data_IF_712134325937
#
_entry.id   IF_712134325937
#
_cell.length_a   1.000
_cell.length_b   1.000
_cell.length_c   1.000
_cell.angle_alpha   90.00
_cell.angle_beta   90.00
_cell.angle_gamma   90.00
#
_symmetry.space_group_name_H-M   'P 1'
#
loop_
_entity.id
_entity.type
_entity.pdbx_description
1 polymer ?
#
# COMPACT_ATOMS: atom_id res chain seq x y z
N UNK A 1 3.98 -16.16 11.62
CA UNK A 1 3.89 -15.39 12.84
C UNK A 1 4.43 -14.04 11.14
N UNK A 2 3.40 -13.88 10.50
CA UNK A 2 3.87 -12.68 9.83
C UNK A 2 3.72 -11.18 9.98
N UNK A 3 4.27 -10.38 10.31
CA UNK A 3 4.04 -9.00 10.07
C UNK A 3 3.56 -8.15 9.03
N UNK A 4 2.15 -7.47 9.45
CA UNK A 4 1.47 -6.84 8.66
C UNK A 4 2.16 -5.72 7.99
N UNK A 5 2.50 -5.58 6.85
CA UNK A 5 3.48 -4.85 5.85
C UNK A 5 2.39 -3.04 5.83
N UNK A 6 2.48 -2.16 5.83
CA UNK A 6 1.40 -0.96 5.65
C UNK A 6 2.34 -0.32 5.05
N UNK A 7 2.56 -0.18 4.14
CA UNK A 7 3.44 1.03 2.89
C UNK A 7 2.31 1.57 2.59
N UNK A 8 1.91 2.96 2.99
CA UNK A 8 1.28 3.65 2.65
C UNK A 8 1.91 4.59 1.48
N UNK A 9 2.20 4.13 0.26
CA UNK A 9 3.21 5.36 -0.39
C UNK A 9 1.34 6.31 -0.88
N UNK A 10 1.90 7.39 -0.36
CA UNK A 10 1.04 8.29 -0.31
C UNK A 10 1.66 8.97 -1.37
N UNK A 11 1.16 9.93 -2.42
CA UNK A 11 1.54 10.50 -3.42
C UNK A 11 0.90 12.06 -2.78
N UNK A 12 2.47 12.53 -2.39
CA UNK A 12 2.87 13.98 -2.68
C UNK A 12 1.78 14.99 -3.18
N UNK A 13 0.87 15.61 -3.06
CA UNK A 13 0.36 16.97 -3.62
C UNK A 13 1.42 18.13 -2.88
N UNK A 14 2.10 18.50 -3.42
CA UNK A 14 3.02 19.49 -2.94
C UNK A 14 2.08 21.45 -2.84
N UNK A 15 1.76 21.30 -1.32
CA UNK A 15 1.27 22.61 -1.27
C UNK A 15 2.47 22.97 -0.33
N UNK A 16 2.95 24.24 -0.70
CA UNK A 16 3.79 24.98 -0.17
C UNK A 16 2.94 26.42 1.05
N UNK A 17 3.12 26.10 2.10
CA UNK A 17 3.15 26.44 2.84
C UNK A 17 4.36 26.85 3.75
N UNK A 18 4.56 28.04 4.37
CA UNK A 18 5.81 28.73 4.63
C UNK A 18 5.40 28.72 6.16
N UNK A 19 5.96 28.10 6.87
CA UNK A 19 6.05 27.64 8.65
C UNK A 19 7.54 28.82 8.99
N UNK A 20 7.41 29.45 9.06
CA UNK A 20 8.34 30.34 10.45
C UNK A 20 8.47 29.45 11.36
N UNK A 21 9.82 29.31 11.12
CA UNK A 21 10.21 28.41 12.39
C UNK A 21 11.26 29.48 13.29
N UNK A 22 10.87 29.64 14.33
CA UNK A 22 12.20 30.32 15.65
C UNK A 22 13.26 30.31 15.64
N UNK A 23 14.03 30.24 15.28
CA UNK A 23 15.61 30.35 15.57
C UNK A 23 16.08 29.98 17.33
N UNK A 24 15.85 29.40 17.63
CA UNK A 24 16.50 29.18 19.65
C UNK A 24 17.96 28.14 18.99
N UNK A 25 18.93 29.01 19.21
CA UNK A 25 20.13 29.09 18.88
C UNK A 25 21.03 27.43 19.52
N UNK A 26 20.87 26.45 18.56
CA UNK A 26 21.88 25.70 19.00
C UNK A 26 23.45 25.62 17.94
N UNK A 27 24.29 25.90 18.56
CA UNK A 27 25.72 26.59 17.83
C UNK A 27 25.88 25.45 16.73
N UNK A 28 25.73 26.59 15.64
CA UNK A 28 26.29 25.80 14.22
C UNK A 28 27.59 24.55 14.44
N UNK A 29 28.55 24.68 15.18
CA UNK A 29 29.62 24.18 15.54
C UNK A 29 29.05 22.62 16.25
N UNK A 30 28.43 22.42 16.81
CA UNK A 30 27.62 21.27 17.15
C UNK A 30 27.13 20.73 16.53
N UNK A 31 26.56 21.19 15.82
CA UNK A 31 25.61 20.15 14.62
C UNK A 31 26.37 19.92 13.51
N UNK A 32 27.69 20.51 13.66
CA UNK A 32 28.68 20.29 12.25
C UNK A 32 29.31 18.71 12.56
N UNK A 33 29.97 18.94 13.79
CA UNK A 33 30.74 17.79 14.77
C UNK A 33 30.04 16.54 14.57
N UNK A 34 28.39 16.39 14.63
CA UNK A 34 27.50 15.32 15.31
C UNK A 34 27.25 14.96 13.86
N UNK A 35 26.80 15.65 12.81
CA UNK A 35 26.87 15.48 11.19
C UNK A 35 28.24 14.67 10.90
N UNK A 36 29.04 15.06 11.35
CA UNK A 36 30.49 14.53 10.60
C UNK A 36 30.82 12.87 11.42
N UNK A 37 30.28 12.39 13.24
CA UNK A 37 30.42 11.76 13.27
C UNK A 37 29.49 10.61 13.00
N UNK A 38 28.54 10.75 12.60
CA UNK A 38 27.31 9.94 11.86
C UNK A 38 27.86 10.10 10.70
N UNK A 39 28.47 10.52 10.11
CA UNK A 39 28.80 10.34 8.43
C UNK A 39 29.77 9.24 8.50
N UNK A 40 30.63 9.28 9.44
CA UNK A 40 32.21 8.94 9.93
C UNK A 40 31.79 7.01 10.31
N UNK A 41 30.69 6.91 10.72
CA UNK A 41 30.14 6.02 11.58
C UNK A 41 29.13 5.13 10.72
N UNK A 42 28.57 5.63 9.73
CA UNK A 42 27.88 4.89 8.65
C UNK A 42 28.62 4.52 7.35
N UNK A 43 30.11 5.11 7.20
CA UNK A 43 30.96 4.97 5.88
C UNK A 43 31.68 3.72 6.85
N UNK A 44 31.93 3.73 8.04
CA UNK A 44 32.23 2.22 8.40
C UNK A 44 31.16 1.23 8.46
N UNK A 45 30.04 1.28 8.66
CA UNK A 45 29.28 0.18 8.40
C UNK A 45 28.77 -0.15 7.06
N UNK A 46 29.01 0.79 6.14
CA UNK A 46 28.85 0.33 4.65
C UNK A 46 29.93 -0.40 4.38
N UNK A 47 31.19 -0.02 5.18
CA UNK A 47 32.68 -1.62 4.68
C UNK A 47 32.15 -2.27 5.19
N UNK A 48 31.62 -2.45 6.38
CA UNK A 48 31.25 -4.10 7.12
C UNK A 48 30.12 -4.77 6.53
N UNK A 49 29.23 -3.54 5.95
CA UNK A 49 28.09 -4.47 4.63
C UNK A 49 28.73 -4.71 3.66
N UNK A 50 29.81 -3.89 3.02
CA UNK A 50 30.49 -4.76 1.71
C UNK A 50 30.85 -5.75 1.88
N UNK A 51 31.96 -6.24 3.21
CA UNK A 51 32.53 -7.66 3.03
C UNK A 51 31.18 -8.78 3.45
N UNK A 52 30.57 -8.29 4.19
CA UNK A 52 29.01 -9.25 4.28
C UNK A 52 28.70 -9.37 3.22
N UNK A 53 28.09 -8.46 2.08
CA UNK A 53 27.57 -8.71 0.55
C UNK A 53 28.74 -9.65 -0.39
N UNK A 54 29.81 -9.43 0.17
CA UNK A 54 30.93 -9.97 -0.68
C UNK A 54 30.76 -11.76 -0.48
N UNK A 55 30.57 -12.10 1.35
CA UNK A 55 30.35 -13.01 1.68
C UNK A 55 29.41 -13.96 1.23
N UNK A 56 28.40 -13.24 0.48
CA UNK A 56 26.97 -13.56 -0.07
C UNK A 56 27.04 -13.84 -1.68
N UNK A 57 28.02 -13.77 -2.31
CA UNK A 57 29.10 -14.03 -3.40
C UNK A 57 28.56 -12.82 -4.30
N UNK A 58 28.09 -11.73 -3.72
CA UNK A 58 28.05 -10.29 -4.84
C UNK A 58 29.58 -10.26 -4.95
N UNK A 59 29.57 -10.20 -6.65
CA UNK A 59 30.79 -9.75 -7.27
C UNK A 59 31.48 -8.30 -6.85
N UNK A 60 33.02 -8.41 -6.46
CA UNK A 60 33.18 -7.65 -6.45
C UNK A 60 32.93 -6.29 -7.38
N UNK A 61 33.33 -6.36 -8.92
CA UNK A 61 32.46 -5.48 -9.66
C UNK A 61 31.36 -4.56 -9.70
N UNK A 62 30.45 -5.78 -8.97
CA UNK A 62 29.08 -4.95 -8.01
C UNK A 62 29.98 -4.40 -7.24
N UNK A 63 29.89 -4.17 -6.41
CA UNK A 63 30.29 -4.06 -4.91
C UNK A 63 30.97 -2.26 -5.66
N UNK A 64 31.61 -2.10 -6.35
CA UNK A 64 32.68 -1.28 -6.58
C UNK A 64 31.36 -0.10 -7.43
N UNK A 65 30.59 -0.64 -8.26
CA UNK A 65 29.64 -0.07 -8.63
C UNK A 65 28.89 0.54 -8.32
N UNK A 66 28.43 -0.19 -7.39
CA UNK A 66 26.86 0.24 -6.50
C UNK A 66 26.93 1.08 -4.99
N UNK A 67 28.54 0.80 -4.32
CA UNK A 67 28.54 0.70 -3.26
C UNK A 67 29.68 1.66 -2.82
N UNK A 68 30.51 2.28 -3.71
CA UNK A 68 31.26 3.23 -4.35
C UNK A 68 30.79 4.86 -4.08
N UNK A 69 30.73 5.37 -3.22
CA UNK A 69 30.48 6.95 -3.70
C UNK A 69 28.88 6.97 -2.72
N UNK A 70 28.19 5.90 -2.22
CA UNK A 70 26.91 6.11 -1.66
C UNK A 70 26.72 6.96 -0.34
N UNK A 71 25.80 7.86 -0.01
CA UNK A 71 25.91 8.51 0.93
C UNK A 71 24.82 8.38 1.70
N UNK A 72 24.66 8.48 3.12
CA UNK A 72 24.01 8.87 3.98
C UNK A 72 23.06 10.03 3.69
N UNK A 73 21.44 9.73 3.76
CA UNK A 73 20.28 10.57 3.15
C UNK A 73 19.42 10.83 4.05
N UNK A 74 19.80 12.19 5.09
CA UNK A 74 18.47 12.73 6.20
C UNK A 74 16.93 12.30 5.84
N UNK A 75 16.88 12.97 4.78
CA UNK A 75 15.48 13.04 4.04
C UNK A 75 14.78 11.51 4.00
N UNK A 76 15.70 10.87 3.79
CA UNK A 76 15.61 9.03 4.16
C UNK A 76 14.32 8.88 5.54
N UNK A 77 15.69 9.33 6.45
CA UNK A 77 15.11 9.36 8.04
C UNK A 77 13.85 10.03 7.88
N UNK A 78 13.76 11.66 7.70
CA UNK A 78 12.59 12.08 7.89
C UNK A 78 11.51 11.51 7.32
N UNK A 79 11.31 10.83 6.66
CA UNK A 79 10.48 10.39 5.95
C UNK A 79 10.35 8.98 6.26
N UNK A 80 10.74 8.38 6.63
CA UNK A 80 10.58 7.33 8.13
C UNK A 80 9.75 7.67 8.79
N UNK A 81 10.24 8.49 9.73
CA UNK A 81 9.74 9.05 11.03
C UNK A 81 8.52 9.56 10.92
N UNK A 82 7.90 10.35 9.55
CA UNK A 82 6.90 10.94 9.15
C UNK A 82 5.78 9.62 9.17
N UNK A 83 4.69 10.23 10.72
CA UNK A 83 3.37 9.57 10.66
C UNK A 83 2.23 10.74 10.06
N UNK A 84 1.75 10.40 9.42
CA UNK A 84 0.13 11.69 9.08
C UNK A 84 -0.41 11.70 10.55
N UNK A 85 -0.63 12.75 10.67
CA UNK A 85 -1.61 13.82 11.67
C UNK A 85 -3.00 12.84 11.82
N UNK A 86 -4.11 12.78 10.30
CA UNK A 86 -5.16 12.48 10.06
C UNK A 86 -5.14 11.13 9.26
N UNK A 87 -6.14 9.86 9.93
CA UNK A 87 -6.13 9.00 9.43
C UNK A 87 -7.39 9.38 8.02
N UNK A 88 -6.58 9.64 6.76
CA UNK A 88 -7.55 9.61 5.07
C UNK A 88 -8.35 8.94 5.11
N UNK A 89 -9.64 9.46 4.87
CA UNK A 89 -10.87 8.43 4.84
C UNK A 89 -10.70 7.82 3.38
N UNK A 90 -11.37 6.35 3.15
CA UNK A 90 -11.26 5.81 2.15
C UNK A 90 -11.57 6.32 0.60
N UNK A 91 -12.91 7.29 0.83
CA UNK A 91 -13.52 7.97 -0.11
C UNK A 91 -12.18 9.17 -0.85
N UNK A 92 -11.71 10.10 0.54
CA UNK A 92 -10.69 10.98 -0.37
C UNK A 92 -9.78 10.05 -0.82
N UNK A 93 -9.06 9.18 -0.54
CA UNK A 93 -7.86 7.98 -1.36
C UNK A 93 -8.64 7.46 -2.65
N UNK A 94 -10.05 7.10 -2.64
CA UNK A 94 -10.35 6.97 -3.88
C UNK A 94 -10.73 8.37 -4.76
N UNK A 95 -10.82 9.00 -4.43
CA UNK A 95 -11.02 10.15 -5.08
C UNK A 95 -9.92 10.62 -6.09
N UNK A 96 -9.24 10.76 -5.35
CA UNK A 96 -7.45 11.01 -5.87
C UNK A 96 -7.51 9.98 -6.89
N UNK A 97 -7.23 8.32 -6.48
CA UNK A 97 -6.82 7.18 -7.03
C UNK A 97 -7.51 6.98 -8.28
N UNK A 98 -8.76 7.53 -8.36
CA UNK A 98 -9.60 6.58 -8.91
C UNK A 98 -10.46 7.92 -10.41
N UNK A 99 -9.15 9.11 -9.94
CA UNK A 99 -9.72 10.85 -10.73
C UNK A 99 -10.01 10.35 -12.49
N UNK A 100 -10.82 11.53 -12.55
CA UNK A 100 -10.98 11.22 -14.08
C UNK A 100 -9.94 11.29 -15.04
N UNK A 101 -8.90 11.81 -14.56
CA UNK A 101 -7.16 12.23 -15.13
C UNK A 101 -6.79 10.66 -15.58
N UNK A 102 -6.83 9.94 -14.16
CA UNK A 102 -6.05 8.71 -14.16
C UNK A 102 -6.91 7.83 -15.14
N UNK A 103 -8.04 7.75 -14.97
CA UNK A 103 -9.19 6.93 -15.84
C UNK A 103 -8.44 6.77 -17.73
N UNK A 104 -8.87 8.23 -17.56
CA UNK A 104 -8.41 8.47 -19.12
C UNK A 104 -6.80 8.30 -19.55
N UNK A 105 -6.30 8.72 -18.89
CA UNK A 105 -4.64 8.23 -19.12
C UNK A 105 -4.46 6.49 -18.94
N UNK A 106 -5.20 5.88 -18.14
CA UNK A 106 -5.67 4.36 -18.27
C UNK A 106 -6.03 3.74 -19.22
N UNK A 107 -6.90 4.10 -19.73
CA UNK A 107 -7.67 4.18 -20.94
C UNK A 107 -6.65 4.36 -22.23
N UNK A 108 -6.01 5.43 -22.51
CA UNK A 108 -4.62 5.85 -23.45
C UNK A 108 -4.10 4.78 -23.80
N UNK A 109 -2.99 4.38 -22.28
CA UNK A 109 -2.01 3.49 -22.02
C UNK A 109 -2.72 1.89 -22.13
N UNK A 110 -3.55 1.47 -22.03
CA UNK A 110 -4.30 0.44 -22.26
C UNK A 110 -4.36 0.14 -24.19
N UNK A 111 -4.94 1.30 -24.98
CA UNK A 111 -4.85 1.42 -26.26
C UNK A 111 -3.62 1.24 -26.92
N UNK A 112 -2.28 2.33 -26.15
CA UNK A 112 -1.15 2.50 -26.73
C UNK A 112 -0.26 1.38 -26.98
N UNK A 113 -0.81 0.54 -25.47
CA UNK A 113 0.01 -0.84 -25.40
C UNK A 113 -1.05 -2.54 -25.52
N UNK A 114 -1.89 -1.73 -26.28
CA UNK A 114 -3.04 -3.19 -26.53
C UNK A 114 -2.86 -4.32 -25.86
N UNK A 115 -1.72 -4.68 -27.25
CA UNK A 115 -1.13 -6.05 -27.74
C UNK A 115 -0.32 -6.74 -26.62
N UNK A 116 0.50 -5.62 -26.23
CA UNK A 116 1.23 -6.33 -24.89
C UNK A 116 0.48 -6.80 -23.53
N UNK A 117 -0.63 -5.72 -23.39
CA UNK A 117 -1.44 -6.10 -21.99
C UNK A 117 -2.38 -7.06 -22.32
N UNK A 118 -2.60 -7.32 -23.53
CA UNK A 118 -3.46 -8.58 -23.92
C UNK A 118 -2.89 -10.13 -24.02
N UNK A 119 -1.24 -9.59 -24.78
CA UNK A 119 -0.56 -10.64 -24.32
C UNK A 119 -0.26 -11.69 -22.75
N UNK A 120 0.14 -10.90 -21.90
CA UNK A 120 -0.14 -10.74 -20.46
C UNK A 120 -1.31 -11.20 -20.04
N UNK A 121 -2.20 -10.69 -20.48
CA UNK A 121 -3.73 -11.34 -19.44
C UNK A 121 -3.74 -12.78 -20.21
N UNK A 122 -3.36 -13.37 -21.58
CA UNK A 122 -3.83 -14.26 -22.16
C UNK A 122 -2.75 -15.22 -21.15
N UNK A 123 -1.53 -14.63 -21.28
CA UNK A 123 -0.64 -15.47 -20.75
C UNK A 123 -0.75 -16.38 -18.68
N UNK A 124 -1.35 -14.87 -18.25
CA UNK A 124 -1.43 -14.81 -16.26
C UNK A 124 -2.76 -15.14 -16.26
N UNK A 125 -3.82 -14.55 -17.05
CA UNK A 125 -4.72 -14.93 -16.86
C UNK A 125 -5.77 -13.48 -16.04
N UNK A 126 -5.10 -12.74 -16.24
CA UNK A 126 -5.04 -11.16 -15.26
C UNK A 126 -5.27 -10.47 -15.97
N UNK A 127 -6.63 -9.72 -16.01
CA UNK A 127 -7.04 -8.27 -16.76
C UNK A 127 -6.18 -7.72 -17.33
N UNK A 128 -6.40 -7.39 -18.59
CA UNK A 128 -5.40 -6.29 -19.01
C UNK A 128 -5.49 -4.91 -18.02
N UNK A 129 -7.10 -4.21 -17.85
CA UNK A 129 -7.41 -3.07 -17.04
C UNK A 129 -6.54 -3.70 -15.70
N UNK A 130 -6.60 -4.79 -15.37
CA UNK A 130 -6.44 -4.32 -14.01
C UNK A 130 -4.80 -4.47 -13.77
N UNK A 131 -3.91 -5.06 -14.76
CA UNK A 131 -2.26 -4.72 -14.81
C UNK A 131 -2.35 -2.93 -14.79
N UNK A 132 -3.00 -2.37 -15.64
CA UNK A 132 -2.97 -1.43 -16.28
C UNK A 132 -3.20 -0.19 -15.14
N UNK A 133 -4.33 -0.80 -14.65
CA UNK A 133 -4.59 -0.14 -13.33
C UNK A 133 -3.59 -0.02 -11.81
N UNK A 134 -3.10 -1.02 -11.37
CA UNK A 134 -1.60 -1.24 -10.71
C UNK A 134 -0.39 -0.27 -11.27
N UNK A 135 -0.20 -0.33 -12.62
CA UNK A 135 0.44 0.73 -13.29
C UNK A 135 0.38 2.15 -13.11
N UNK A 136 -0.96 2.40 -13.26
CA UNK A 136 -1.45 3.52 -12.75
C UNK A 136 -1.57 4.24 -11.03
N UNK A 137 -1.45 3.29 -10.19
CA UNK A 137 -1.83 3.50 -9.06
C UNK A 137 -0.49 3.50 -8.69
N UNK A 138 0.56 2.90 -9.07
CA UNK A 138 2.25 2.73 -8.24
C UNK A 138 2.64 3.99 -9.10
N UNK A 139 3.14 4.32 -10.34
CA UNK A 139 3.68 5.33 -10.50
C UNK A 139 2.87 6.06 -11.69
N UNK A 140 1.58 6.21 -11.90
CA UNK A 140 1.14 7.05 -12.26
C UNK A 140 1.23 6.98 -13.94
N UNK A 141 1.12 5.55 -14.18
CA UNK A 141 1.98 5.37 -15.64
C UNK A 141 3.34 5.24 -15.93
N UNK A 142 4.10 5.50 -14.91
CA UNK A 142 5.47 5.84 -15.28
C UNK A 142 6.12 7.08 -15.07
N UNK A 143 5.05 8.03 -14.87
CA UNK A 143 5.43 9.28 -14.94
C UNK A 143 5.90 10.06 -13.24
N UNK A 144 5.73 9.06 -12.50
CA UNK A 144 6.34 9.40 -11.28
C UNK A 144 6.59 8.12 -10.36
N UNK A 145 7.77 7.41 -10.51
CA UNK A 145 7.95 6.17 -9.66
C UNK A 145 9.10 6.51 -8.50
N UNK A 146 9.58 8.13 -8.51
CA UNK A 146 10.44 8.56 -7.14
C UNK A 146 11.64 8.78 -8.04
N UNK A 147 12.44 9.73 -7.68
CA UNK A 147 14.06 9.92 -8.14
C UNK A 147 15.22 9.71 -7.22
N UNK A 148 14.78 8.51 -6.12
CA UNK A 148 15.63 8.43 -5.25
C UNK A 148 16.58 7.35 -5.08
N UNK A 149 17.89 7.51 -5.36
CA UNK A 149 18.62 6.61 -5.64
C UNK A 149 18.34 5.16 -4.63
N UNK A 150 18.06 3.98 -5.16
CA UNK A 150 17.39 3.35 -4.28
C UNK A 150 18.32 1.97 -3.04
N UNK A 151 20.06 2.32 -4.00
CA UNK A 151 20.62 1.95 -2.99
C UNK A 151 20.75 2.89 -1.66
N UNK A 152 21.20 3.60 -1.49
CA UNK A 152 21.27 5.67 -0.63
C UNK A 152 20.05 5.35 0.39
N UNK A 153 19.02 4.89 -0.17
CA UNK A 153 17.90 4.90 0.24
C UNK A 153 17.63 3.99 1.60
N UNK A 154 18.08 2.80 0.76
CA UNK A 154 18.31 1.37 1.52
C UNK A 154 19.53 1.20 2.64
N UNK A 155 20.51 1.53 2.12
CA UNK A 155 21.69 1.81 2.74
C UNK A 155 21.44 2.85 4.26
N UNK A 156 20.71 3.85 4.01
CA UNK A 156 20.19 4.69 4.70
C UNK A 156 19.05 3.92 5.80
N UNK A 157 18.12 3.63 5.27
CA UNK A 157 17.50 3.14 6.28
C UNK A 157 18.16 1.65 6.87
N UNK A 158 18.87 0.88 6.42
CA UNK A 158 19.53 -0.06 7.18
C UNK A 158 20.22 0.12 8.04
N UNK A 159 20.89 1.43 8.19
CA UNK A 159 21.92 1.96 9.29
C UNK A 159 21.38 2.47 9.99
N UNK A 160 20.35 3.12 9.78
CA UNK A 160 19.69 4.19 11.08
C UNK A 160 17.57 4.18 10.85
N UNK A 161 17.30 3.49 10.14
CA UNK A 161 15.91 3.04 10.07
C UNK A 161 14.93 2.68 10.85
N UNK A 162 14.00 2.52 11.07
CA UNK A 162 13.00 1.72 12.02
C UNK A 162 12.96 0.48 11.61
N UNK A 163 13.27 -0.22 10.57
CA UNK A 163 13.45 -1.74 10.10
C UNK A 163 14.69 -1.77 10.05
N UNK A 164 15.90 -1.70 9.99
CA UNK A 164 17.00 -1.95 10.06
C UNK A 164 17.56 -3.30 9.35
N UNK A 165 17.13 -4.63 9.69
CA UNK A 165 17.38 -5.99 9.01
C UNK A 165 16.64 -6.00 7.98
N UNK A 166 15.35 -5.55 7.81
CA UNK A 166 14.77 -5.26 6.17
C UNK A 166 15.43 -5.04 5.56
N UNK A 167 15.84 -3.76 5.48
CA UNK A 167 16.50 -2.96 4.41
C UNK A 167 17.58 -3.31 4.01
N UNK A 168 18.85 -3.99 5.38
CA UNK A 168 19.54 -4.88 5.13
C UNK A 168 18.91 -5.98 3.98
N UNK A 169 18.32 -6.88 3.93
CA UNK A 169 18.45 -7.68 3.09
C UNK A 169 17.72 -7.13 1.90
N UNK A 170 16.64 -5.91 1.94
CA UNK A 170 16.87 -5.25 0.93
C UNK A 170 17.60 -4.48 -0.15
N UNK A 171 18.86 -4.26 0.27
CA UNK A 171 19.91 -3.79 0.31
C UNK A 171 20.51 -5.06 -0.81
N UNK A 172 20.73 -6.10 0.14
CA UNK A 172 21.61 -7.38 -0.32
C UNK A 172 20.69 -7.38 -1.57
N UNK A 173 19.16 -7.37 -1.77
CA UNK A 173 18.38 -8.14 -2.83
C UNK A 173 18.96 -7.04 -4.21
N UNK A 174 18.87 -5.80 -4.32
CA UNK A 174 19.57 -4.79 -4.93
C UNK A 174 21.01 -5.02 -5.46
N UNK A 175 22.00 -5.33 -4.45
CA UNK A 175 22.84 -5.72 -5.29
C UNK A 175 22.92 -6.83 -5.85
N UNK A 176 21.96 -8.26 -5.98
CA UNK A 176 22.30 -9.57 -6.54
C UNK A 176 21.30 -8.55 -8.07
N UNK A 177 20.28 -8.04 -8.13
CA UNK A 177 19.72 -7.20 -9.10
C UNK A 177 20.82 -6.79 -10.46
N UNK A 178 21.80 -5.97 -9.49
CA UNK A 178 22.63 -5.19 -10.25
C UNK A 178 23.64 -6.26 -10.41
N UNK A 179 24.22 -7.30 -10.05
CA UNK A 179 24.77 -8.47 -10.37
C UNK A 179 24.85 -9.08 -11.19
N UNK A 180 23.01 -9.44 -11.68
CA UNK A 180 22.83 -10.27 -12.52
C UNK A 180 22.78 -9.56 -14.00
N UNK A 181 22.70 -8.11 -14.14
CA UNK A 181 23.03 -7.48 -14.96
C UNK A 181 21.10 -6.78 -16.05
N UNK A 182 19.97 -6.49 -14.52
CA UNK A 182 19.21 -6.36 -14.86
C UNK A 182 19.05 -4.38 -14.86
N UNK A 183 19.86 -4.07 -14.19
CA UNK A 183 19.60 -2.70 -14.10
C UNK A 183 21.50 -2.14 -14.06
N UNK A 184 21.75 -1.05 -14.07
CA UNK A 184 23.09 0.04 -13.85
C UNK A 184 22.61 0.05 -12.34
N UNK A 185 23.60 0.30 -11.77
CA UNK A 185 23.79 0.69 -10.27
C UNK A 185 23.15 2.50 -10.37
N UNK A 186 23.69 3.12 -10.95
CA UNK A 186 23.04 4.53 -10.69
C UNK A 186 21.63 4.26 -11.96
N UNK A 187 21.12 3.96 -12.62
CA UNK A 187 19.66 3.61 -12.91
C UNK A 187 18.73 3.16 -12.06
N UNK A 188 19.59 2.35 -10.91
CA UNK A 188 18.06 2.04 -9.90
C UNK A 188 17.70 3.19 -8.64
N UNK A 189 16.44 3.91 -9.59
CA UNK A 189 15.88 4.92 -8.95
C UNK A 189 14.46 4.61 -8.46
N UNK A 190 13.53 4.80 -7.49
CA UNK A 190 12.50 4.65 -7.17
C UNK A 190 11.90 5.26 -5.48
N UNK A 191 11.58 4.74 -4.89
CA UNK A 191 11.23 6.01 -3.86
C UNK A 191 11.90 5.82 -2.53
N UNK A 192 11.82 6.82 -1.50
CA UNK A 192 12.87 7.18 -0.37
C UNK A 192 12.98 5.40 0.15
N UNK A 193 11.52 4.56 0.19
CA UNK A 193 11.36 3.54 0.85
C UNK A 193 11.76 2.38 -0.10
N UNK A 194 12.96 2.40 -1.20
CA UNK A 194 13.26 1.11 -1.48
C UNK A 194 12.38 0.88 -2.97
N UNK A 195 11.26 1.11 -3.03
CA UNK A 195 9.94 0.50 -3.86
C UNK A 195 10.58 1.19 -5.44
N UNK A 196 11.07 0.46 -6.62
CA UNK A 196 11.60 0.71 -7.31
C UNK A 196 10.56 0.58 -8.96
N UNK A 197 11.32 1.77 -10.13
CA UNK A 197 10.47 1.33 -11.03
C UNK A 197 8.74 2.04 -11.55
N UNK A 198 8.55 0.80 -12.53
CA UNK A 198 7.28 1.53 -12.83
C UNK A 198 6.05 0.89 -11.71
N UNK A 199 6.36 -0.46 -11.15
CA UNK A 199 5.80 -1.38 -10.59
C UNK A 199 6.06 -1.21 -9.24
N UNK A 200 6.72 -0.59 -8.38
CA UNK A 200 7.29 0.03 -7.32
C UNK A 200 7.69 -1.37 -6.31
N UNK A 201 7.99 -2.46 -6.94
CA UNK A 201 8.51 -3.80 -6.46
C UNK A 201 9.77 -2.90 -5.65
N UNK A 202 9.64 -3.85 -4.40
CA UNK A 202 11.20 -3.49 -3.50
C UNK A 202 12.11 -4.57 -4.22
N UNK A 203 13.49 -4.52 -3.74
CA UNK A 203 14.07 -5.47 -4.79
C UNK A 203 14.20 -6.89 -4.15
N UNK A 204 13.35 -7.85 -3.33
CA UNK A 204 13.28 -9.02 -3.15
C UNK A 204 11.38 -9.15 -3.73
N UNK A 205 10.99 -8.42 -3.93
CA UNK A 205 9.65 -8.38 -4.48
C UNK A 205 10.22 -8.78 -6.00
N UNK A 206 11.00 -7.54 -6.79
CA UNK A 206 11.54 -8.15 -7.97
C UNK A 206 12.60 -9.17 -8.45
N UNK A 207 13.32 -10.16 -7.32
CA UNK A 207 13.60 -11.15 -7.36
C UNK A 207 12.71 -12.39 -7.49
N UNK A 208 11.59 -11.99 -6.62
CA UNK A 208 10.73 -13.58 -6.92
C UNK A 208 9.41 -13.12 -7.91
N UNK A 209 9.27 -11.84 -8.35
CA UNK A 209 8.28 -11.94 -9.62
C UNK A 209 8.21 -10.66 -10.68
N UNK A 210 9.67 -10.02 -10.70
CA UNK A 210 9.78 -9.81 -12.46
C UNK A 210 10.04 -10.71 -13.39
N UNK A 211 10.02 -10.32 -14.23
CA UNK A 211 9.76 -11.07 -15.69
C UNK A 211 10.59 -10.53 -16.80
N UNK A 212 11.43 -10.96 -17.64
CA UNK A 212 11.74 -10.55 -19.14
C UNK A 212 10.63 -10.70 -19.74
N UNK A 213 10.24 -9.44 -20.20
CA UNK A 213 8.76 -9.24 -20.57
C UNK A 213 8.37 -9.45 -22.44
N UNK A 214 9.59 -9.10 -22.79
CA UNK A 214 9.84 -8.61 -24.41
C UNK A 214 11.14 -9.50 -24.93
N UNK A 215 11.79 -10.32 -23.82
CA UNK A 215 12.66 -11.30 -24.54
C UNK A 215 14.34 -11.17 -24.77
N UNK A 216 14.17 -9.75 -24.00
CA UNK A 216 15.91 -9.01 -24.48
C UNK A 216 16.88 -9.93 -23.08
N UNK A 217 16.30 -10.28 -22.43
CA UNK A 217 17.53 -10.86 -21.41
C UNK A 217 17.63 -10.27 -20.26
N UNK A 218 16.85 -8.97 -20.00
CA UNK A 218 16.71 -8.18 -18.70
C UNK A 218 15.33 -8.43 -18.02
N UNK A 219 15.07 -7.92 -16.68
CA UNK A 219 13.93 -7.53 -16.45
C UNK A 219 13.88 -6.39 -15.66
N UNK A 220 13.78 -5.07 -17.12
CA UNK A 220 13.70 -3.54 -16.89
C UNK A 220 11.96 -3.55 -16.39
N UNK A 221 12.06 -3.16 -15.34
CA UNK A 221 10.74 -2.55 -14.70
C UNK A 221 10.88 -0.74 -14.74
N UNK A 222 11.81 -0.19 -15.38
CA UNK A 222 11.89 1.44 -15.38
C UNK A 222 11.63 1.73 -16.81
N UNK A 223 12.09 0.82 -17.75
CA UNK A 223 12.05 1.37 -19.02
C UNK A 223 10.84 0.74 -20.19
N UNK A 224 11.37 -0.81 -19.84
CA UNK A 224 10.62 -1.86 -20.46
C UNK A 224 9.36 -2.04 -20.46
N UNK A 225 8.30 -1.22 -20.96
CA UNK A 225 6.82 -1.79 -20.77
C UNK A 225 6.18 -3.17 -20.80
N UNK A 226 6.61 -3.31 -21.41
CA UNK A 226 6.35 -5.03 -21.56
C UNK A 226 6.58 -5.77 -20.50
N UNK A 227 7.54 -5.42 -19.72
CA UNK A 227 8.51 -6.29 -18.63
C UNK A 227 7.44 -5.42 -17.03
N UNK A 228 7.27 -4.46 -17.53
CA UNK A 228 6.23 -3.87 -16.60
C UNK A 228 5.25 -4.30 -16.42
N UNK A 229 4.60 -4.63 -17.53
CA UNK A 229 2.85 -5.54 -17.54
C UNK A 229 3.38 -7.05 -17.49
N UNK A 230 4.50 -7.59 -17.59
CA UNK A 230 4.75 -9.20 -17.07
C UNK A 230 5.38 -8.87 -16.15
N UNK A 231 5.75 -8.41 -15.58
CA UNK A 231 6.11 -8.28 -13.81
C UNK A 231 4.31 -8.18 -12.91
N UNK A 232 4.15 -7.13 -12.95
CA UNK A 232 2.37 -6.87 -12.44
C UNK A 232 1.72 -8.28 -12.79
N UNK A 233 1.76 -8.63 -13.80
CA UNK A 233 0.53 -9.78 -14.23
C UNK A 233 1.19 -11.05 -13.53
N UNK A 234 2.50 -11.78 -13.88
CA UNK A 234 3.03 -12.31 -12.56
C UNK A 234 2.82 -12.77 -11.58
N UNK A 235 3.26 -11.01 -10.45
CA UNK A 235 2.68 -10.85 -9.22
C UNK A 235 1.34 -11.31 -9.09
N UNK A 236 0.59 -11.21 -9.58
CA UNK A 236 -1.15 -11.32 -9.33
C UNK A 236 -1.40 -12.65 -9.59
N UNK A 237 -0.70 -13.50 -10.45
CA UNK A 237 -0.80 -14.91 -10.92
C UNK A 237 -0.34 -15.33 -9.65
N UNK A 238 0.79 -15.44 -9.40
CA UNK A 238 1.26 -16.26 -8.09
C UNK A 238 0.90 -15.68 -6.90
N UNK A 239 0.43 -14.55 -6.69
CA UNK A 239 -0.96 -14.38 -5.29
C UNK A 239 -2.17 -15.23 -5.66
N UNK A 240 -2.36 -15.99 -6.33
CA UNK A 240 -3.82 -16.53 -6.61
C UNK A 240 -4.55 -15.69 -7.55
N UNK A 241 -4.19 -15.20 -8.19
CA UNK A 241 -5.13 -15.05 -8.97
C UNK A 241 -5.88 -15.94 -9.97
N UNK A 242 -7.22 -15.74 -9.59
CA UNK A 242 -8.38 -16.42 -10.88
C UNK A 242 -9.15 -15.85 -11.79
N UNK A 243 -8.31 -16.55 -13.09
CA UNK A 243 -8.96 -15.92 -13.81
C UNK A 243 -10.48 -16.29 -14.65
N UNK A 244 -10.85 -15.80 -15.19
CA UNK A 244 -12.22 -15.64 -14.78
C UNK A 244 -13.15 -15.14 -14.19
N UNK A 245 -12.69 -14.76 -13.04
CA UNK A 245 -13.68 -14.33 -11.81
C UNK A 245 -13.27 -12.58 -11.50
N UNK A 246 -13.96 -12.51 -11.23
CA UNK A 246 -13.72 -10.56 -11.05
C UNK A 246 -13.08 -10.35 -9.62
N UNK A 247 -12.65 -9.44 -9.16
CA UNK A 247 -12.59 -9.33 -7.73
C UNK A 247 -13.13 -9.10 -6.86
N UNK A 248 -14.37 -8.83 -7.10
CA UNK A 248 -15.21 -8.56 -6.42
C UNK A 248 -16.78 -8.18 -6.65
N UNK A 249 -18.04 -7.56 -6.26
CA UNK A 249 -18.81 -6.74 -6.49
C UNK A 249 -20.06 -5.84 -5.43
N UNK A 250 -20.14 -4.97 -5.57
CA UNK A 250 -21.02 -3.62 -4.40
C UNK A 250 -22.09 -4.92 -4.44
N UNK A 251 -22.63 -4.29 -3.21
CA UNK A 251 -23.80 -5.49 -2.31
C UNK A 251 -24.60 -4.94 -1.36
N UNK A 252 -25.77 -5.20 -1.61
CA UNK A 252 -26.85 -4.71 -0.37
C UNK A 252 -26.67 -5.73 0.83
N UNK A 253 -26.34 -5.10 1.59
CA UNK A 253 -26.49 -6.00 3.40
C UNK A 253 -28.01 -6.11 3.09
N UNK A 254 -28.59 -6.93 3.86
CA UNK A 254 -29.73 -7.23 4.98
C UNK A 254 -30.01 -6.42 6.36
N UNK A 255 -30.84 -6.16 6.31
CA UNK A 255 -31.50 -5.52 7.64
C UNK A 255 -31.63 -6.32 8.76
N UNK A 256 -30.66 -5.64 10.14
CA UNK A 256 -30.03 -6.49 11.09
C UNK A 256 -28.87 -7.45 10.49
N UNK A 257 -27.67 -6.94 9.72
CA UNK A 257 -26.68 -7.71 9.30
C UNK A 257 -25.65 -7.72 10.27
N UNK A 258 -25.07 -8.77 10.70
CA UNK A 258 -23.99 -9.23 11.74
C UNK A 258 -22.51 -8.21 11.45
N UNK A 259 -22.40 -7.13 11.48
CA UNK A 259 -20.68 -6.50 11.34
C UNK A 259 -19.80 -6.99 11.83
N UNK A 260 -20.13 -8.21 12.76
CA UNK A 260 -19.21 -9.06 13.34
C UNK A 260 -18.41 -10.16 12.32
N UNK A 261 -18.97 -10.47 11.35
CA UNK A 261 -18.86 -11.65 10.14
C UNK A 261 -17.57 -11.41 9.22
N UNK A 262 -16.53 -11.99 9.88
CA UNK A 262 -15.28 -11.67 9.12
C UNK A 262 -14.95 -13.13 8.80
N UNK A 263 -15.47 -13.86 8.68
CA UNK A 263 -15.15 -15.05 7.96
C UNK A 263 -15.52 -15.15 6.68
N UNK A 264 -14.86 -15.76 6.04
CA UNK A 264 -15.12 -16.16 4.18
C UNK A 264 -16.24 -17.35 4.23
N UNK A 265 -16.94 -17.40 3.65
CA UNK A 265 -18.47 -17.85 2.99
C UNK A 265 -17.95 -18.10 1.59
N UNK A 266 -19.01 -18.99 0.83
CA UNK A 266 -19.32 -18.77 -0.40
C UNK A 266 -20.55 -18.09 -0.47
N UNK A 267 -20.41 -17.36 -2.00
CA UNK A 267 -21.49 -16.82 -2.55
C UNK A 267 -23.49 -17.01 -2.09
N UNK A 268 -23.15 -18.87 -1.93
CA UNK A 268 -24.54 -19.03 -1.88
C UNK A 268 -24.87 -19.04 -0.64
N UNK A 269 -23.69 -18.96 0.61
CA UNK A 269 -23.96 -18.86 1.86
C UNK A 269 -24.52 -17.16 2.36
N UNK A 270 -23.74 -16.35 1.28
CA UNK A 270 -23.83 -14.85 1.37
C UNK A 270 -25.50 -15.14 1.02
N UNK A 271 -26.08 -15.06 -0.41
CA UNK A 271 -27.16 -15.14 -0.51
C UNK A 271 -28.02 -15.61 0.17
N UNK A 272 -28.27 -16.77 0.81
CA UNK A 272 -28.64 -17.43 2.13
C UNK A 272 -29.02 -16.20 3.27
N UNK A 273 -28.06 -15.70 3.58
CA UNK A 273 -27.57 -14.89 4.51
C UNK A 273 -28.91 -13.55 4.20
N UNK A 274 -29.34 -13.03 2.98
CA UNK A 274 -29.98 -11.92 2.36
C UNK A 274 -28.88 -10.93 1.90
N UNK A 275 -27.99 -11.35 1.64
CA UNK A 275 -27.25 -10.49 0.47
C UNK A 275 -27.29 -10.49 -0.61
N UNK A 276 -27.11 -9.16 -1.50
CA UNK A 276 -27.50 -9.06 -2.83
C UNK A 276 -26.80 -8.27 -3.85
N UNK A 277 -25.98 -8.69 -5.00
CA UNK A 277 -25.58 -7.73 -5.96
C UNK A 277 -26.23 -6.28 -5.42
N UNK A 278 -25.18 -5.00 -5.77
CA UNK A 278 -26.14 -3.88 -6.04
C UNK A 278 -26.54 -3.47 -7.27
N UNK A 279 -26.46 -4.32 -8.10
CA UNK A 279 -26.59 -4.70 -9.74
C UNK A 279 -26.46 -5.78 -10.45
N UNK A 280 -27.25 -6.37 -11.02
CA UNK A 280 -27.40 -8.04 -11.42
C UNK A 280 -26.97 -8.95 -10.46
N UNK A 281 -26.27 -10.16 -11.05
CA UNK A 281 -26.05 -11.12 -9.72
C UNK A 281 -24.65 -11.59 -8.71
N UNK A 282 -24.98 -11.83 -7.55
CA UNK A 282 -23.53 -12.12 -7.21
C UNK A 282 -22.25 -13.45 -7.90
N UNK A 283 -21.91 -12.82 -7.61
CA UNK A 283 -20.34 -13.43 -8.70
C UNK A 283 -20.35 -15.38 -7.89
N UNK A 284 -20.05 -15.85 -8.43
CA UNK A 284 -20.22 -17.10 -8.31
C UNK A 284 -18.96 -17.77 -7.37
N UNK A 285 -18.43 -17.10 -6.28
CA UNK A 285 -17.59 -16.90 -5.76
C UNK A 285 -17.20 -18.25 -4.37
N UNK A 286 -16.32 -19.65 -4.33
CA UNK A 286 -16.28 -20.36 -3.52
C UNK A 286 -15.72 -20.25 -1.72
N UNK A 287 -14.59 -18.85 -1.65
CA UNK A 287 -14.41 -18.36 -0.55
C UNK A 287 -14.69 -16.74 -1.00
N UNK A 288 -15.56 -15.97 -0.57
CA UNK A 288 -15.83 -14.33 -0.40
C UNK A 288 -15.79 -13.96 1.20
N UNK A 289 -15.81 -12.38 0.80
CA UNK A 289 -15.78 -11.90 2.25
C UNK A 289 -16.52 -10.45 1.78
N UNK A 290 -17.42 -10.28 3.14
CA UNK A 290 -17.96 -8.96 3.05
C UNK A 290 -17.17 -7.99 3.64
N UNK A 291 -16.69 -6.82 2.86
CA UNK A 291 -15.91 -4.89 3.06
C UNK A 291 -16.44 -4.20 3.01
N UNK A 292 -16.55 -3.57 4.35
CA UNK A 292 -17.22 -2.27 4.60
C UNK A 292 -16.38 -1.28 5.12
N UNK A 293 -15.92 -0.43 4.03
CA UNK A 293 -14.72 0.32 4.29
C UNK A 293 -15.21 1.79 5.33
N UNK A 294 -16.30 2.18 5.15
CA UNK A 294 -16.61 3.02 5.54
C UNK A 294 -17.93 3.07 6.65
N UNK A 295 -18.30 1.37 7.18
CA UNK A 295 -19.31 1.18 8.07
C UNK A 295 -20.71 0.98 7.47
N UNK A 296 -21.71 0.81 8.17
CA UNK A 296 -23.02 0.86 7.96
C UNK A 296 -23.59 1.54 6.73
N UNK A 297 -23.12 2.63 6.72
CA UNK A 297 -23.43 4.25 5.64
C UNK A 297 -23.39 4.30 4.53
N UNK A 298 -21.74 3.66 4.49
CA UNK A 298 -21.30 3.76 2.94
C UNK A 298 -21.26 2.18 2.31
N UNK A 299 -20.52 1.79 1.40
CA UNK A 299 -20.77 0.62 0.30
C UNK A 299 -20.49 -0.42 0.96
N UNK A 300 -21.07 -1.26 0.38
CA UNK A 300 -20.43 -2.47 0.90
C UNK A 300 -20.00 -3.41 -0.26
N UNK A 301 -19.00 -4.65 0.00
CA UNK A 301 -18.23 -5.62 -1.24
C UNK A 301 -18.20 -6.78 -0.97
N UNK A 302 -18.58 -8.09 -1.58
CA UNK A 302 -18.63 -9.09 -1.65
C UNK A 302 -17.37 -9.27 -2.49
N UNK A 303 -16.17 -9.71 -1.70
CA UNK A 303 -14.75 -9.87 -2.67
C UNK A 303 -14.25 -11.21 -2.52
N UNK A 304 -13.63 -11.73 -3.56
CA UNK A 304 -13.25 -12.84 -4.04
C UNK A 304 -11.53 -12.71 -3.43
N UNK A 305 -11.28 -13.94 -4.74
CA UNK A 305 -9.59 -14.58 -4.37
C UNK A 305 -8.79 -13.13 -4.93
N UNK A 306 -8.89 -12.61 -6.35
CA UNK A 306 -8.62 -11.49 -6.89
C UNK A 306 -8.41 -10.46 -5.92
N UNK A 307 -9.17 -10.35 -4.77
CA UNK A 307 -9.30 -8.86 -4.57
C UNK A 307 -7.91 -9.27 -3.52
N UNK A 308 -7.98 -10.61 -3.27
CA UNK A 308 -6.94 -10.64 -1.95
C UNK A 308 -5.79 -10.44 -2.53
N UNK A 309 -5.65 -11.07 -3.98
CA UNK A 309 -4.16 -10.85 -5.09
C UNK A 309 -3.98 -9.56 -5.01
N UNK A 310 -4.85 -8.98 -5.15
CA UNK A 310 -4.60 -7.35 -4.64
C UNK A 310 -4.18 -6.69 -3.46
N UNK A 311 -4.99 -7.37 -2.45
CA UNK A 311 -4.02 -6.94 -1.17
C UNK A 311 -2.55 -7.66 -1.09
N UNK A 312 -2.37 -9.02 -1.59
CA UNK A 312 -1.13 -8.79 -1.49
C UNK A 312 0.12 -8.42 -2.10
N UNK A 313 -0.56 -7.61 -3.45
CA UNK A 313 0.71 -6.32 -3.75
C UNK A 313 0.77 -5.10 -2.83
N UNK A 314 -0.52 -4.64 -2.02
CA UNK A 314 -0.60 -4.01 -1.44
C UNK A 314 -1.48 -4.31 -0.14
N UNK A 315 -1.01 -4.37 0.94
CA UNK A 315 -2.32 -4.84 2.18
C UNK A 315 -2.80 -4.07 3.01
N UNK A 316 -3.66 -2.76 2.13
CA UNK A 316 -4.36 -1.84 2.65
C UNK A 316 -5.74 -2.17 1.56
N UNK A 317 -7.33 -2.55 2.20
CA UNK A 317 -8.32 -1.80 1.73
C UNK A 317 -8.29 -1.00 0.59
N UNK A 318 -8.05 -0.04 0.99
CA UNK A 318 -8.30 1.52 0.26
C UNK A 318 -7.36 1.11 -1.34
N UNK A 319 -6.26 0.83 -1.01
CA UNK A 319 -5.58 0.24 -2.07
C UNK A 319 -6.31 -0.33 -2.92
N UNK A 320 -6.45 -1.49 -2.94
CA UNK A 320 -7.27 -2.88 -3.12
C UNK A 320 -8.23 -2.39 -4.40
N UNK A 321 -9.19 -1.63 -3.62
CA UNK A 321 -10.34 -1.36 -4.27
C UNK A 321 -10.25 0.05 -5.03
N UNK A 322 -9.06 0.72 -4.78
CA UNK A 322 -8.77 1.79 -5.94
C UNK A 322 -8.39 1.06 -6.96
N UNK A 323 -7.50 -0.19 -7.02
CA UNK A 323 -6.90 -0.93 -8.29
C UNK A 323 -8.29 -1.37 -8.83
N UNK A 324 -8.87 -1.70 -7.96
CA UNK A 324 -10.17 -2.73 -8.15
C UNK A 324 -11.27 -1.67 -9.36
N UNK A 325 -11.18 -0.52 -8.67
CA UNK A 325 -12.66 0.27 -9.07
C UNK A 325 -11.80 0.62 -10.41
N UNK A 326 -10.28 1.69 -10.56
CA UNK A 326 -9.63 2.11 -11.43
C UNK A 326 -9.70 1.01 -13.09
N UNK A 327 -9.62 -0.37 -12.91
CA UNK A 327 -9.48 -1.39 -13.50
C UNK A 327 -11.01 -1.20 -14.22
N UNK A 328 -12.18 -1.29 -13.28
CA UNK A 328 -13.72 -1.49 -13.92
C UNK A 328 -13.85 -0.01 -14.60
N UNK A 329 -13.20 0.79 -13.92
CA UNK A 329 -13.47 2.60 -14.70
C UNK A 329 -12.49 2.20 -16.25
N UNK A 330 -11.24 1.59 -16.03
CA UNK A 330 -10.36 1.63 -17.33
C UNK A 330 -11.23 0.41 -18.22
N UNK A 331 -12.16 -0.65 -18.24
CA UNK A 331 -12.65 -1.54 -19.02
C UNK A 331 -13.64 -0.55 -19.47
N UNK A 332 -14.14 0.90 -18.82
CA UNK A 332 -15.48 1.40 -19.53
C UNK A 332 -16.89 0.89 -18.57
N UNK A 333 -16.80 0.10 -17.12
CA UNK A 333 -17.35 -0.68 -16.18
C UNK A 333 -18.27 0.57 -15.13
N UNK A 334 -19.09 0.41 -15.04
CA UNK A 334 -19.97 1.58 -13.85
C UNK A 334 -19.57 1.22 -12.52
N UNK A 335 -19.15 2.49 -12.24
CA UNK A 335 -18.95 2.75 -10.55
C UNK A 335 -19.56 2.32 -9.70
N UNK A 336 -18.94 3.00 -8.49
CA UNK A 336 -19.61 2.58 -6.96
C UNK A 336 -20.83 3.43 -6.90
N UNK A 337 -22.09 3.05 -6.62
CA UNK A 337 -23.29 2.82 -6.81
C UNK A 337 -24.01 3.90 -5.48
N UNK A 338 -23.16 2.83 -4.26
CA UNK A 338 -23.99 3.44 -2.85
C UNK A 338 -22.86 4.78 -2.31
N UNK A 339 -22.91 5.72 -1.91
CA UNK A 339 -22.95 7.12 -1.55
C UNK A 339 -22.19 6.93 -0.77
N UNK A 340 -20.78 7.26 -0.23
CA UNK A 340 -20.05 7.68 0.74
C UNK A 340 -20.49 8.77 1.84
N UNK A 341 -20.05 8.17 3.12
CA UNK A 341 -20.38 9.41 3.95
C UNK A 341 -19.68 10.33 4.33
N UNK A 342 -19.93 11.63 3.33
CA UNK A 342 -18.72 12.51 3.05
C UNK A 342 -19.28 13.27 3.82
N UNK A 343 -19.92 13.66 4.73
CA UNK A 343 -20.57 14.45 5.52
C UNK A 343 -19.52 13.91 6.92
N UNK A 344 -19.27 13.08 7.28
CA UNK A 344 -17.95 12.79 8.52
C UNK A 344 -16.77 13.01 8.51
N UNK A 345 -16.35 13.47 9.72
CA UNK A 345 -15.09 14.66 9.72
C UNK A 345 -14.05 13.03 9.73
N UNK A 346 -13.12 12.87 9.33
CA UNK A 346 -12.18 11.75 9.46
C UNK A 346 -11.44 12.15 11.34
N UNK A 347 -11.22 10.67 11.64
CA UNK A 347 -10.41 10.66 12.68
C UNK A 347 -8.94 11.45 12.57
N UNK A 348 -8.42 11.94 13.72
CA UNK A 348 -7.03 11.78 13.57
C UNK A 348 -6.85 10.49 14.80
N UNK A 349 -5.50 10.62 14.42
CA UNK A 349 -4.62 9.49 15.25
C UNK A 349 -4.81 9.80 16.74
N UNK A 350 -4.80 10.93 17.19
CA UNK A 350 -5.08 11.24 18.73
C UNK A 350 -6.54 10.64 19.07
N UNK A 351 -7.60 11.64 18.02
CA UNK A 351 -8.81 11.14 18.58
C UNK A 351 -8.77 9.48 18.67
N UNK A 352 -8.24 8.75 17.42
CA UNK A 352 -8.17 6.92 17.81
C UNK A 352 -7.79 6.62 18.74
N UNK A 353 -6.71 7.39 19.41
CA UNK A 353 -6.00 7.05 20.82
C UNK A 353 -7.00 6.98 21.98
N UNK A 354 -7.68 8.65 21.83
CA UNK A 354 -8.54 8.82 23.19
C UNK A 354 -9.50 7.70 22.66
N UNK A 355 -10.22 7.62 21.59
CA UNK A 355 -11.40 6.71 21.37
C UNK A 355 -10.96 5.28 22.38
N UNK A 356 -9.81 4.48 21.98
CA UNK A 356 -9.40 2.97 22.66
C UNK A 356 -9.74 3.57 23.96
N UNK A 357 -8.65 4.68 24.49
CA UNK A 357 -8.54 4.99 26.29
C UNK A 357 -10.02 5.07 26.41
N UNK A 358 -10.43 5.79 26.21
CA UNK A 358 -12.29 5.81 26.57
C UNK A 358 -12.88 4.64 26.46
N UNK A 359 -12.76 3.53 25.43
CA UNK A 359 -13.57 2.16 25.23
C UNK A 359 -13.01 1.52 26.45
N UNK A 360 -11.79 1.53 26.83
CA UNK A 360 -10.72 0.92 28.06
C UNK A 360 -11.81 1.14 29.16
N UNK A 361 -12.24 3.29 29.09
CA UNK A 361 -12.28 2.89 30.85
C UNK A 361 -13.79 2.48 30.81
N UNK A 362 -14.54 2.48 29.76
CA UNK A 362 -16.18 2.00 29.88
C UNK A 362 -16.23 0.41 29.82
N UNK A 363 -14.89 -0.47 30.17
CA UNK A 363 -14.94 -2.00 29.95
C UNK A 363 -14.69 -2.74 28.93
N UNK A 364 -15.13 -2.04 27.50
CA UNK A 364 -14.74 -2.80 26.26
C UNK A 364 -13.23 -2.41 26.34
N UNK A 365 -12.50 -4.04 26.46
CA UNK A 365 -10.82 -4.14 26.30
C UNK A 365 -10.57 -4.12 24.39
N UNK A 366 -9.84 -2.93 24.30
CA UNK A 366 -9.41 -2.85 22.94
C UNK A 366 -7.78 -2.83 23.29
N UNK A 367 -7.10 -3.34 24.34
CA UNK A 367 -5.53 -3.42 24.07
C UNK A 367 -4.66 -1.87 24.48
N UNK A 368 -3.85 -1.27 24.13
CA UNK A 368 -3.23 -0.38 24.00
C UNK A 368 -3.50 0.70 23.09
N UNK A 369 -3.52 2.07 23.46
CA UNK A 369 -3.89 3.52 22.75
C UNK A 369 -3.05 3.69 21.85
N UNK A 370 -2.98 2.81 20.48
CA UNK A 370 -1.61 3.10 19.34
C UNK A 370 -2.17 4.55 18.81
N UNK A 371 -3.28 4.24 18.38
CA UNK A 371 -4.25 5.12 17.61
C UNK A 371 -4.25 4.50 16.40
N UNK A 372 -4.60 3.15 16.38
CA UNK A 372 -4.74 2.57 15.09
C UNK A 372 -5.84 1.69 14.87
N UNK A 373 -6.85 1.88 14.64
CA UNK A 373 -7.87 0.79 14.12
C UNK A 373 -7.92 -0.42 13.88
N UNK A 374 -7.24 -1.05 14.94
CA UNK A 374 -7.15 -2.70 14.72
C UNK A 374 -8.28 -3.18 14.55
N UNK A 375 -8.21 -5.12 14.72
CA UNK A 375 -9.74 -5.66 14.74
C UNK A 375 -9.84 -5.71 16.04
N UNK A 376 -8.93 -5.76 17.12
CA UNK A 376 -9.93 -5.62 18.90
C UNK A 376 -10.47 -3.70 18.89
N UNK A 377 -9.63 -3.21 18.32
CA UNK A 377 -10.46 -1.52 18.38
C UNK A 377 -11.55 -1.68 17.95
N UNK A 378 -11.91 -2.44 16.61
CA UNK A 378 -13.20 -2.25 15.87
C UNK A 378 -13.87 -3.15 16.47
N UNK A 379 -13.72 -4.12 17.72
CA UNK A 379 -14.38 -5.18 18.05
C UNK A 379 -15.18 -4.51 19.28
N UNK A 380 -14.22 -3.86 19.93
CA UNK A 380 -14.40 -3.24 21.36
C UNK A 380 -15.51 -2.14 20.77
N UNK A 381 -15.30 -1.36 19.81
CA UNK A 381 -16.16 -0.18 19.10
C UNK A 381 -17.78 -1.09 19.23
N UNK A 382 -18.10 -2.12 18.06
CA UNK A 382 -18.97 -3.01 17.74
C UNK A 382 -19.98 -3.45 19.45
N UNK A 383 -18.91 -3.59 19.99
CA UNK A 383 -19.71 -3.94 21.38
C UNK A 383 -20.48 -2.80 22.05
N UNK A 384 -19.70 -1.78 22.30
CA UNK A 384 -20.11 -0.47 22.79
C UNK A 384 -21.42 0.01 21.82
N UNK A 385 -21.17 -0.21 20.36
CA UNK A 385 -22.41 0.59 19.83
C UNK A 385 -23.63 -0.72 19.62
N UNK A 386 -23.68 -1.84 20.20
CA UNK A 386 -24.67 -2.90 20.36
C UNK A 386 -25.16 -2.40 21.83
N UNK A 387 -23.96 -2.09 22.81
CA UNK A 387 -25.06 -2.11 24.22
C UNK A 387 -25.65 -0.58 23.91
N UNK A 388 -25.11 0.22 22.94
CA UNK A 388 -26.33 1.36 23.13
C UNK A 388 -27.23 1.42 21.95
N UNK A 389 -27.36 0.84 21.25
CA UNK A 389 -28.45 -0.28 20.50
C UNK A 389 -28.11 1.10 19.20
N UNK A 390 -27.19 1.49 18.97
CA UNK A 390 -26.09 1.30 17.79
C UNK A 390 -26.04 0.56 16.63
N UNK A 391 -26.11 0.66 15.75
CA UNK A 391 -25.90 -0.57 14.43
C UNK A 391 -24.14 -0.63 15.11
N UNK A 392 -23.90 -1.69 15.15
CA UNK A 392 -22.58 -2.03 15.51
C UNK A 392 -21.65 -2.66 14.34
N UNK A 393 -21.35 -1.48 13.75
CA UNK A 393 -20.62 -2.04 12.14
C UNK A 393 -18.90 -1.42 12.90
N UNK A 394 -18.74 -1.32 14.19
CA UNK A 394 -17.16 -1.24 13.97
C UNK A 394 -16.42 -0.28 13.51
N UNK A 395 -17.65 1.21 12.65
CA UNK A 395 -16.55 2.25 12.30
C UNK A 395 -16.68 3.35 13.12
N UNK A 396 -15.70 4.10 13.55
CA UNK A 396 -15.61 5.58 14.15
C UNK A 396 -15.72 6.92 13.91
N UNK A 397 -16.70 7.00 14.66
CA UNK A 397 -16.71 8.53 13.97
C UNK A 397 -16.68 9.49 15.31
N UNK A 398 -16.50 11.19 14.70
CA UNK A 398 -16.49 12.07 15.77
C UNK A 398 -17.93 11.43 17.01
N UNK A 399 -18.65 11.24 16.75
CA UNK A 399 -20.10 11.68 17.06
C UNK A 399 -19.57 10.38 18.33
N UNK A 400 -19.32 9.40 17.55
CA UNK A 400 -18.98 8.01 18.80
C UNK A 400 -17.97 8.81 19.86
N UNK A 401 -17.20 9.05 19.44
CA UNK A 401 -15.84 9.60 20.24
C UNK A 401 -16.63 10.66 21.15
N UNK A 402 -17.09 11.34 20.72
CA UNK A 402 -18.04 12.63 21.79
C UNK A 402 -19.00 11.48 22.98
N UNK A 403 -19.96 10.77 22.23
CA UNK A 403 -20.42 10.19 23.10
C UNK A 403 -19.77 9.21 24.24
N UNK A 404 -18.49 8.61 23.83
CA UNK A 404 -17.31 8.10 24.90
C UNK A 404 -16.84 8.43 26.15
N UNK A 405 -16.75 9.84 25.38
CA UNK A 405 -16.26 10.96 26.28
C UNK A 405 -17.29 11.32 27.25
N UNK A 406 -18.58 11.23 26.95
CA UNK A 406 -19.18 11.89 28.15
C UNK A 406 -19.56 10.72 28.91
N UNK A 407 -19.85 9.61 28.89
CA UNK A 407 -19.38 8.24 29.43
C UNK A 407 -18.44 8.11 30.45
N UNK A 408 -17.06 8.31 29.98
CA UNK A 408 -16.04 8.09 30.52
C UNK A 408 -15.53 8.98 31.37
N UNK A 409 -16.07 10.24 31.72
CA UNK A 409 -15.97 10.93 32.67
C UNK A 409 -16.05 10.38 34.01
#
# INVERSE_FOLDING_TARGET
MYATFLLAVGALALCSGRVQANPQLMSEVDTQAATEVSYANFQQWLRDFRQYAAGQGISEATLNKALDGVRYRERVIELDGYQPEFVRPIWEYLDTAVSSTRITNGQEKLADHRNTAQQMEQRYGVPAEIIVAIWGIESNYGSNFGDFSTLESLATLAYDGRRRDFARGELLAALRIIDQGDIAAEDMKGSWAGAMGHTQFIPSSFEAYAVDGDGDGRRDIWDSIPDVMASTANYLDRAGWQSGQPWGVEVRLPEGFDYAQTERRSSAEWRNQGVQAQQGELPNFDSAAIVIPAGANGPAFLVGANFRAILRYNNATSYALAVATLGDAIAGREGIQHSWPRDQAPLTRDDVQELQRALNRVGYSVGGADGVMGPNTRQGLRNFQRDQGLIPDGFATQELLEQLRQRSQ
#
